data_IF_594974101959
#
_entry.id   IF_594974101959
#
_cell.length_a   1.000
_cell.length_b   1.000
_cell.length_c   1.000
_cell.angle_alpha   90.00
_cell.angle_beta   90.00
_cell.angle_gamma   90.00
#
_symmetry.space_group_name_H-M   'P 1'
#
loop_
_entity.id
_entity.type
_entity.pdbx_description
1 polymer ?
#
# COMPACT_ATOMS: atom_id res chain seq x y z
N UNK A 1 25.53 -26.21 -21.15
CA UNK A 1 25.00 -24.55 -21.51
C UNK A 1 25.45 -23.90 -20.12
N UNK A 2 26.68 -23.03 -20.49
CA UNK A 2 27.33 -22.38 -19.26
C UNK A 2 26.13 -21.57 -18.54
N UNK A 3 25.84 -21.50 -17.26
CA UNK A 3 25.03 -19.74 -17.06
C UNK A 3 26.50 -19.23 -16.37
N UNK A 4 25.68 -17.89 -17.53
CA UNK A 4 26.49 -16.82 -17.05
C UNK A 4 26.29 -16.24 -15.82
N UNK A 5 26.97 -16.63 -14.52
CA UNK A 5 26.92 -15.66 -13.38
C UNK A 5 26.14 -14.69 -13.30
N UNK A 6 25.20 -14.76 -12.83
CA UNK A 6 24.89 -13.05 -12.35
C UNK A 6 25.91 -12.59 -11.17
N UNK A 7 26.07 -11.37 -12.14
CA UNK A 7 27.15 -10.48 -11.11
C UNK A 7 26.30 -9.69 -10.30
N UNK A 8 26.97 -10.13 -9.15
CA UNK A 8 26.28 -8.96 -7.49
C UNK A 8 27.51 -8.38 -7.67
N UNK A 9 26.56 -6.54 -7.31
CA UNK A 9 27.87 -5.96 -7.59
C UNK A 9 26.73 -4.65 -6.08
N UNK A 10 27.88 -5.26 -5.22
CA UNK A 10 27.57 -3.91 -3.76
C UNK A 10 28.08 -2.76 -3.90
N UNK A 11 26.89 -2.02 -4.03
CA UNK A 11 27.01 -0.56 -4.19
C UNK A 11 26.28 0.22 -2.98
N UNK A 12 26.55 0.99 -2.32
CA UNK A 12 26.15 1.77 -1.07
C UNK A 12 25.32 0.69 -0.15
N UNK A 13 25.60 -0.45 0.22
CA UNK A 13 24.66 -1.15 1.09
C UNK A 13 23.50 -2.54 0.27
N UNK A 14 23.50 -1.85 -0.98
CA UNK A 14 22.59 -2.21 -2.33
C UNK A 14 23.27 -3.44 -3.00
N UNK A 15 22.86 -4.30 -3.49
CA UNK A 15 23.59 -4.98 -4.14
C UNK A 15 22.79 -5.23 -5.43
N UNK A 16 22.96 -4.44 -6.19
CA UNK A 16 22.85 -4.65 -8.06
C UNK A 16 22.93 -6.13 -8.17
N UNK A 17 21.87 -6.84 -8.84
CA UNK A 17 22.22 -7.42 -10.02
C UNK A 17 22.39 -7.54 -11.40
N UNK A 18 23.09 -7.93 -11.95
CA UNK A 18 23.99 -8.18 -13.41
C UNK A 18 22.95 -8.88 -14.08
N UNK A 19 22.28 -8.84 -14.93
CA UNK A 19 21.72 -9.97 -15.83
C UNK A 19 22.41 -10.25 -16.80
N UNK A 20 22.77 -11.71 -17.21
CA UNK A 20 23.45 -11.98 -18.63
C UNK A 20 22.63 -11.48 -19.54
N UNK A 21 23.20 -11.40 -20.75
CA UNK A 21 22.44 -11.41 -21.90
C UNK A 21 21.54 -12.56 -22.02
N UNK A 22 21.96 -14.32 -21.75
CA UNK A 22 21.53 -15.50 -21.40
C UNK A 22 19.60 -15.11 -21.05
N UNK A 23 19.80 -14.76 -19.52
CA UNK A 23 18.60 -14.05 -19.49
C UNK A 23 17.82 -13.44 -19.71
N UNK A 24 18.43 -12.17 -20.75
CA UNK A 24 17.78 -11.13 -21.44
C UNK A 24 17.08 -11.58 -22.59
N UNK A 25 17.83 -12.69 -23.30
CA UNK A 25 17.45 -13.54 -24.22
C UNK A 25 16.15 -14.62 -24.08
N UNK A 26 15.85 -14.37 -22.67
CA UNK A 26 15.31 -15.93 -22.56
C UNK A 26 13.16 -15.04 -22.60
N UNK A 27 12.39 -16.19 -23.23
CA UNK A 27 11.00 -15.91 -23.43
C UNK A 27 10.36 -15.46 -22.50
N UNK A 28 10.96 -15.65 -20.96
CA UNK A 28 10.26 -15.65 -19.51
C UNK A 28 10.82 -14.19 -19.14
N UNK A 29 12.01 -13.69 -19.85
CA UNK A 29 11.69 -12.22 -19.24
C UNK A 29 10.99 -10.95 -19.44
N UNK A 30 10.75 -10.48 -18.66
CA UNK A 30 9.83 -8.67 -18.86
C UNK A 30 10.63 -7.46 -18.29
N UNK A 31 11.10 -6.73 -19.01
CA UNK A 31 11.74 -5.87 -18.74
C UNK A 31 11.02 -5.08 -17.32
N UNK A 32 9.27 -5.12 -17.59
CA UNK A 32 8.88 -4.50 -16.38
C UNK A 32 8.79 -5.17 -14.90
N UNK A 33 9.26 -6.30 -14.91
CA UNK A 33 10.06 -6.94 -13.53
C UNK A 33 11.27 -7.19 -13.43
N UNK A 34 12.27 -6.77 -13.75
CA UNK A 34 13.22 -6.93 -14.15
C UNK A 34 13.74 -6.23 -12.74
N UNK A 35 14.65 -7.15 -12.21
CA UNK A 35 15.69 -5.79 -11.12
C UNK A 35 15.91 -4.63 -11.00
N UNK A 36 15.18 -3.71 -10.12
CA UNK A 36 15.57 -2.45 -10.13
C UNK A 36 17.14 -2.25 -9.83
N UNK A 37 17.77 -1.38 -10.70
CA UNK A 37 19.08 -0.74 -10.35
C UNK A 37 19.21 -0.49 -9.09
N UNK A 38 20.72 -0.11 -8.91
CA UNK A 38 20.73 0.63 -7.56
C UNK A 38 20.08 2.11 -7.35
N UNK A 39 20.94 2.83 -8.43
CA UNK A 39 20.39 4.22 -8.52
C UNK A 39 18.70 4.76 -8.76
N UNK A 40 18.14 3.34 -9.54
CA UNK A 40 16.98 3.93 -9.48
C UNK A 40 15.98 3.53 -7.74
N UNK A 41 16.47 2.97 -7.32
CA UNK A 41 16.01 2.78 -5.53
C UNK A 41 16.24 4.01 -5.17
N UNK A 42 15.20 4.76 -5.00
CA UNK A 42 15.55 6.83 -4.69
C UNK A 42 14.74 6.81 -3.47
N UNK A 43 14.05 5.39 -2.85
CA UNK A 43 13.27 5.59 -1.97
C UNK A 43 14.32 5.58 -0.45
N UNK A 44 13.53 6.53 0.71
CA UNK A 44 14.49 6.31 1.57
C UNK A 44 13.93 5.55 2.71
N UNK A 45 14.17 5.40 4.11
CA UNK A 45 14.07 4.76 5.25
C UNK A 45 12.49 5.60 5.64
N UNK A 46 12.40 7.08 5.08
CA UNK A 46 11.48 7.48 5.84
C UNK A 46 10.25 7.98 4.68
N UNK A 47 10.40 7.53 3.30
CA UNK A 47 9.50 7.27 2.57
C UNK A 47 8.55 6.76 2.67
N UNK A 48 9.59 5.05 3.40
CA UNK A 48 9.17 3.70 3.52
C UNK A 48 8.04 4.00 4.90
N UNK A 49 8.55 5.00 6.15
CA UNK A 49 7.67 4.98 6.79
C UNK A 49 6.79 5.52 7.02
N UNK A 50 6.79 6.82 5.66
CA UNK A 50 5.43 7.58 5.18
C UNK A 50 4.32 6.69 4.72
N UNK A 51 4.85 6.06 4.00
CA UNK A 51 3.96 5.21 3.36
C UNK A 51 3.18 4.20 4.40
N UNK A 52 3.88 3.50 5.04
CA UNK A 52 3.02 3.26 5.85
C UNK A 52 2.09 3.85 6.87
N UNK A 53 2.58 4.83 7.38
CA UNK A 53 1.34 5.51 8.31
C UNK A 53 0.32 5.87 7.11
N UNK A 54 0.63 6.38 5.96
CA UNK A 54 -0.58 6.26 5.40
C UNK A 54 -1.52 5.15 5.02
N UNK A 55 -0.74 4.35 4.81
CA UNK A 55 -1.34 2.56 4.76
C UNK A 55 -2.14 2.58 5.92
N UNK A 56 -1.77 2.77 6.67
CA UNK A 56 -2.40 2.75 8.04
C UNK A 56 -3.54 3.65 9.20
N UNK A 57 -3.44 4.70 8.52
CA UNK A 57 -4.39 5.38 8.73
C UNK A 57 -5.47 5.64 7.65
N UNK A 58 -6.60 4.86 7.80
CA UNK A 58 -7.45 4.32 6.88
C UNK A 58 -8.74 4.38 7.88
N UNK A 59 -10.27 4.39 7.13
CA UNK A 59 -11.34 4.35 7.96
C UNK A 59 -11.53 3.27 8.23
N UNK A 60 -11.23 1.88 7.89
CA UNK A 60 -11.34 0.37 8.04
C UNK A 60 -10.48 0.37 9.55
N UNK A 61 -9.46 0.84 9.80
CA UNK A 61 -8.55 0.75 10.72
C UNK A 61 -9.26 1.67 11.74
N UNK A 62 -9.37 2.84 11.37
CA UNK A 62 -10.55 3.78 12.71
C UNK A 62 -11.86 2.63 13.11
N UNK A 63 -12.49 2.01 12.36
CA UNK A 63 -13.62 1.37 13.08
C UNK A 63 -13.23 -0.07 13.71
N UNK A 64 -11.74 -0.61 13.82
CA UNK A 64 -11.63 -1.90 14.06
C UNK A 64 -11.60 -1.45 15.85
N UNK A 65 -10.94 -0.76 16.75
CA UNK A 65 -11.07 -0.83 17.93
C UNK A 65 -12.81 -0.83 18.28
N UNK A 66 -13.77 0.22 17.62
CA UNK A 66 -14.86 0.17 18.05
C UNK A 66 -15.79 -1.34 17.67
N UNK A 67 -15.34 -2.13 16.74
CA UNK A 67 -15.54 -3.48 16.12
C UNK A 67 -15.13 -4.31 17.20
N UNK A 68 -13.96 -4.00 17.91
CA UNK A 68 -13.34 -5.07 19.23
C UNK A 68 -14.20 -5.03 20.28
N UNK A 69 -14.61 -3.70 20.70
CA UNK A 69 -15.21 -3.13 21.85
C UNK A 69 -16.52 -3.76 21.37
N UNK A 70 -17.44 -2.67 20.73
CA UNK A 70 -18.63 -2.99 20.45
C UNK A 70 -19.62 -3.76 20.07
N UNK A 71 -19.13 -4.71 18.93
CA UNK A 71 -19.16 -6.12 18.73
C UNK A 71 -18.60 -7.55 19.47
N UNK A 72 -17.28 -7.13 19.99
CA UNK A 72 -16.74 -8.59 20.31
C UNK A 72 -16.88 -8.27 22.15
N UNK A 73 -17.22 -7.55 22.14
CA UNK A 73 -17.09 -6.96 23.66
C UNK A 73 -15.94 -7.32 24.59
N UNK A 74 -14.98 -7.11 24.05
CA UNK A 74 -13.68 -6.36 24.65
C UNK A 74 -13.48 -5.25 25.60
N UNK A 75 -13.07 -4.94 26.10
CA UNK A 75 -12.45 -3.57 26.81
C UNK A 75 -11.07 -3.10 25.99
N UNK A 76 -11.45 -1.41 26.15
CA UNK A 76 -11.01 -1.14 25.33
C UNK A 76 -8.86 -1.48 25.50
N UNK A 77 -8.88 -1.76 27.05
CA UNK A 77 -7.03 -1.81 27.25
C UNK A 77 -7.40 -3.50 26.74
N UNK A 78 -8.26 -4.33 26.13
CA UNK A 78 -7.93 -5.87 25.94
C UNK A 78 -7.94 -5.51 24.32
N UNK A 79 -8.83 -4.42 23.76
CA UNK A 79 -9.15 -4.07 22.65
C UNK A 79 -7.56 -3.44 21.51
N UNK A 80 -6.92 -2.53 22.26
CA UNK A 80 -5.26 -2.20 22.50
C UNK A 80 -4.41 -2.79 22.33
N UNK A 81 -4.48 -4.00 23.59
CA UNK A 81 -3.06 -4.92 23.69
C UNK A 81 -3.45 -5.94 22.73
N UNK A 82 -4.83 -6.24 22.08
CA UNK A 82 -4.66 -7.15 20.60
C UNK A 82 -4.11 -6.48 19.25
N UNK A 83 -4.69 -5.22 19.11
CA UNK A 83 -4.61 -4.22 18.10
C UNK A 83 -2.66 -4.36 18.22
N UNK A 84 -2.25 -4.12 19.29
CA UNK A 84 -0.36 -4.20 19.07
C UNK A 84 0.73 -5.71 19.14
N UNK A 85 -0.02 -6.65 19.77
CA UNK A 85 0.10 -7.45 19.70
C UNK A 85 0.34 -8.19 18.59
N UNK A 86 -1.02 -8.08 17.44
CA UNK A 86 -1.32 -8.31 15.85
C UNK A 86 -0.54 -7.73 15.10
N UNK A 87 0.25 -6.17 15.42
CA UNK A 87 0.87 -5.95 14.88
C UNK A 87 2.64 -5.90 14.76
N UNK A 88 2.71 -6.59 16.21
CA UNK A 88 3.83 -7.01 16.48
C UNK A 88 4.31 -8.18 15.43
N UNK A 89 3.32 -8.89 15.56
CA UNK A 89 3.56 -10.64 15.06
C UNK A 89 3.15 -10.30 13.54
N UNK A 90 2.51 -9.23 13.45
CA UNK A 90 2.81 -9.06 11.51
C UNK A 90 4.46 -8.40 10.87
N UNK A 91 4.85 -7.62 11.94
CA UNK A 91 5.95 -7.18 11.76
C UNK A 91 7.35 -8.38 11.16
N UNK A 92 7.21 -9.35 11.66
CA UNK A 92 8.26 -10.65 11.09
C UNK A 92 7.71 -10.62 9.84
N UNK A 93 6.40 -11.03 9.18
CA UNK A 93 6.47 -11.36 7.84
C UNK A 93 6.56 -10.35 7.11
N UNK A 94 5.81 -9.59 7.12
CA UNK A 94 6.51 -8.02 6.23
C UNK A 94 7.92 -7.60 6.49
N UNK A 95 8.66 -7.71 7.33
CA UNK A 95 10.20 -7.38 7.15
C UNK A 95 10.47 -8.57 6.56
N UNK A 96 10.52 -10.00 6.35
CA UNK A 96 11.47 -10.84 5.87
C UNK A 96 10.52 -10.54 4.13
N UNK A 97 9.05 -10.68 3.79
CA UNK A 97 8.41 -10.06 2.64
C UNK A 97 9.35 -8.71 1.95
N UNK A 98 9.50 -7.97 2.61
CA UNK A 98 10.49 -6.49 1.88
C UNK A 98 12.18 -6.55 1.61
N UNK A 99 12.55 -8.03 2.51
CA UNK A 99 13.91 -8.13 2.14
C UNK A 99 14.51 -8.06 0.75
N UNK A 100 14.17 -8.71 -0.46
CA UNK A 100 14.22 -9.09 -1.77
C UNK A 100 13.67 -7.80 -2.16
N UNK A 101 12.95 -7.45 -2.15
CA UNK A 101 12.56 -6.08 -2.77
C UNK A 101 13.77 -4.60 -2.37
N UNK A 102 14.11 -4.91 -1.37
CA UNK A 102 15.21 -3.54 -0.63
C UNK A 102 16.82 -3.96 -0.77
N UNK A 103 16.67 -5.07 -0.46
CA UNK A 103 18.29 -5.37 -0.93
C UNK A 103 18.41 -5.87 -2.21
N UNK A 104 17.89 -6.54 -3.13
CA UNK A 104 18.19 -6.96 -4.26
C UNK A 104 17.32 -5.76 -4.95
N UNK A 105 16.40 -5.49 -5.09
CA UNK A 105 15.53 -4.97 -6.10
C UNK A 105 14.69 -5.70 -7.01
N UNK A 106 14.25 -6.98 -6.08
CA UNK A 106 13.26 -8.02 -6.95
C UNK A 106 12.25 -7.47 -6.68
N UNK A 107 11.09 -7.54 -7.66
CA UNK A 107 9.84 -7.19 -7.26
C UNK A 107 9.04 -8.61 -6.85
N UNK A 108 8.28 -8.22 -6.53
CA UNK A 108 7.48 -9.43 -5.87
C UNK A 108 7.06 -11.17 -6.99
N UNK A 109 6.56 -10.63 -8.11
CA UNK A 109 6.11 -11.68 -9.27
C UNK A 109 7.69 -12.37 -8.85
N UNK A 110 8.83 -12.06 -9.29
CA UNK A 110 9.69 -12.23 -9.68
C UNK A 110 10.46 -13.66 -8.24
N UNK A 111 10.22 -12.79 -6.95
CA UNK A 111 10.65 -13.46 -5.58
C UNK A 111 9.44 -15.03 -5.72
N UNK A 112 8.21 -14.85 -6.03
CA UNK A 112 7.77 -15.92 -6.20
C UNK A 112 7.77 -17.28 -6.84
N UNK A 113 8.66 -16.84 -8.60
CA UNK A 113 9.16 -17.84 -9.21
C UNK A 113 10.23 -18.44 -8.26
N UNK A 114 10.70 -18.62 -7.18
CA UNK A 114 11.62 -19.39 -6.42
C UNK A 114 10.96 -20.64 -5.63
N UNK A 115 9.97 -20.24 -5.59
CA UNK A 115 8.98 -20.91 -4.40
C UNK A 115 7.89 -22.01 -5.27
N UNK A 116 6.93 -21.13 -6.48
CA UNK A 116 5.73 -21.57 -6.92
C UNK A 116 6.59 -22.29 -8.46
N UNK A 117 7.68 -21.90 -8.89
CA UNK A 117 8.41 -21.95 -10.44
C UNK A 117 7.52 -20.48 -11.12
N UNK A 118 8.16 -20.83 -12.53
CA UNK A 118 7.81 -19.52 -13.56
C UNK A 118 6.41 -19.32 -13.59
N UNK A 119 5.26 -20.64 -13.96
CA UNK A 119 4.02 -20.61 -14.07
C UNK A 119 3.45 -20.44 -12.89
N UNK A 120 3.94 -21.26 -12.21
CA UNK A 120 2.96 -21.21 -10.75
C UNK A 120 3.05 -20.01 -9.92
N UNK A 121 3.93 -19.32 -10.19
CA UNK A 121 3.63 -17.61 -9.67
C UNK A 121 2.76 -16.72 -10.59
N UNK A 122 2.22 -17.15 -11.22
CA UNK A 122 1.12 -16.34 -11.25
C UNK A 122 -0.08 -16.46 -10.57
N UNK A 123 0.00 -17.58 -10.16
CA UNK A 123 -1.49 -17.96 -9.26
C UNK A 123 -0.83 -16.95 -7.94
N UNK A 124 -0.32 -16.80 -6.93
CA UNK A 124 -0.28 -16.29 -6.06
C UNK A 124 -0.31 -14.54 -6.48
N UNK A 125 0.07 -14.20 -7.79
CA UNK A 125 0.25 -12.39 -8.46
C UNK A 125 -1.30 -12.55 -8.40
N UNK A 126 -2.31 -12.77 -9.13
CA UNK A 126 -3.61 -12.98 -9.60
C UNK A 126 -4.16 -12.78 -8.32
N UNK A 127 -3.93 -13.69 -7.32
CA UNK A 127 -4.79 -13.39 -5.72
C UNK A 127 -4.34 -12.14 -5.09
N UNK A 128 -3.33 -11.81 -5.10
CA UNK A 128 -2.77 -10.35 -4.78
C UNK A 128 -3.63 -9.74 -5.07
N UNK A 129 -3.62 -9.53 -6.79
CA UNK A 129 -4.35 -8.55 -7.50
C UNK A 129 -5.85 -8.28 -7.23
N UNK A 130 -6.47 -9.47 -7.35
CA UNK A 130 -7.82 -9.44 -6.67
C UNK A 130 -8.43 -9.08 -5.49
N UNK A 131 -7.05 -8.84 -4.53
CA UNK A 131 -7.06 -8.57 -3.03
C UNK A 131 -6.68 -6.88 -3.23
N UNK A 132 -5.97 -6.98 -3.87
CA UNK A 132 -5.81 -5.21 -4.20
C UNK A 132 -6.89 -4.27 -5.04
N UNK A 133 -7.09 -4.76 -5.73
CA UNK A 133 -8.48 -4.48 -6.48
C UNK A 133 -9.87 -4.19 -5.10
N UNK A 134 -10.23 -5.44 -4.79
CA UNK A 134 -10.92 -5.32 -3.16
C UNK A 134 -10.93 -4.15 -2.47
N UNK A 135 -9.98 -4.27 -2.41
CA UNK A 135 -9.00 -2.77 -1.24
C UNK A 135 -9.35 -1.57 -1.90
N UNK A 136 -9.03 -1.39 -3.34
CA UNK A 136 -9.02 -0.65 -4.07
C UNK A 136 -10.72 0.58 -3.77
N UNK A 137 -11.36 -0.76 -4.43
CA UNK A 137 -13.23 -0.58 -4.18
C UNK A 137 -13.73 -0.21 -2.87
N UNK A 138 -13.00 -0.70 -1.64
CA UNK A 138 -13.24 -0.45 -0.83
C UNK A 138 -12.59 1.25 -0.26
N UNK A 139 -11.82 1.61 -0.49
CA UNK A 139 -11.40 2.88 -0.28
C UNK A 139 -11.68 3.73 -0.84
N UNK A 140 -11.79 3.70 -2.27
CA UNK A 140 -12.66 4.12 -3.28
C UNK A 140 -14.44 4.60 -2.39
N UNK A 141 -14.98 4.01 -2.04
CA UNK A 141 -16.29 4.03 -1.66
C UNK A 141 -16.17 4.74 -0.50
N UNK A 142 -15.14 4.85 0.57
CA UNK A 142 -15.12 5.81 1.72
C UNK A 142 -14.75 7.29 1.13
N UNK A 143 -13.76 7.40 0.27
CA UNK A 143 -13.19 8.57 -0.07
C UNK A 143 -14.66 9.21 -1.37
N UNK A 144 -15.30 8.65 -1.81
CA UNK A 144 -16.42 9.08 -2.33
C UNK A 144 -17.52 9.53 -1.32
N UNK A 145 -17.83 8.49 -0.49
CA UNK A 145 -18.07 9.30 0.70
C UNK A 145 -18.21 10.64 1.60
N UNK A 146 -16.40 10.76 1.58
CA UNK A 146 -16.14 12.06 1.99
C UNK A 146 -16.26 12.81 1.11
N UNK A 147 -15.94 12.86 -0.21
CA UNK A 147 -16.59 13.69 -1.54
C UNK A 147 -17.76 14.03 -0.83
N UNK A 148 -18.53 13.26 -1.33
CA UNK A 148 -20.27 13.41 -1.01
C UNK A 148 -20.50 14.02 0.14
N UNK A 149 -20.29 14.27 1.59
CA UNK A 149 -20.60 14.76 2.83
C UNK A 149 -19.95 16.27 2.58
N UNK A 150 -18.81 16.60 2.08
CA UNK A 150 -17.85 17.51 1.92
C UNK A 150 -18.28 18.77 1.15
N UNK A 151 -19.17 18.03 0.01
CA UNK A 151 -20.03 18.84 -1.07
C UNK A 151 -20.70 19.11 -0.56
N UNK A 152 -21.49 18.05 0.11
CA UNK A 152 -23.12 18.09 0.66
C UNK A 152 -23.00 19.76 1.63
N UNK A 153 -21.81 19.90 2.39
CA UNK A 153 -21.46 20.99 3.49
C UNK A 153 -21.32 22.22 2.36
N UNK A 154 -20.68 22.32 1.73
CA UNK A 154 -20.38 23.43 1.02
C UNK A 154 -21.31 24.55 -0.29
N UNK A 155 -21.81 22.41 -1.12
CA UNK A 155 -22.53 23.28 -2.02
C UNK A 155 -23.94 22.91 -2.12
N UNK A 156 -24.99 23.63 -1.87
CA UNK A 156 -26.30 23.07 -1.22
C UNK A 156 -27.13 22.40 -2.26
N UNK A 157 -26.75 22.64 -3.95
CA UNK A 157 -26.80 21.60 -4.45
C UNK A 157 -26.93 20.67 -4.76
N UNK A 158 -25.74 19.85 -4.01
CA UNK A 158 -25.30 18.94 -4.07
C UNK A 158 -25.87 17.83 -3.15
N UNK A 159 -27.01 18.24 -1.81
CA UNK A 159 -27.75 17.95 -1.26
C UNK A 159 -28.58 17.09 -2.11
N UNK A 160 -29.33 17.82 -3.20
CA UNK A 160 -30.52 17.38 -3.75
C UNK A 160 -29.94 15.90 -4.54
N UNK A 161 -28.96 16.00 -5.26
CA UNK A 161 -28.71 14.53 -5.63
C UNK A 161 -28.88 13.36 -4.72
N UNK A 162 -28.95 13.04 -3.15
CA UNK A 162 -29.20 12.01 -2.68
C UNK A 162 -28.19 10.80 -3.09
N UNK A 163 -28.28 9.93 -2.94
CA UNK A 163 -27.67 8.85 -3.50
C UNK A 163 -26.77 8.81 -4.77
N UNK A 164 -27.35 9.65 -5.49
CA UNK A 164 -26.58 10.14 -6.81
C UNK A 164 -25.27 10.91 -6.54
N UNK A 165 -25.54 11.93 -5.57
CA UNK A 165 -24.16 12.19 -4.91
C UNK A 165 -22.66 11.38 -4.40
N UNK A 166 -23.36 10.46 -4.12
CA UNK A 166 -22.23 9.52 -3.10
C UNK A 166 -21.92 8.66 -4.61
N UNK A 167 -22.40 8.05 -5.62
CA UNK A 167 -22.19 7.66 -6.90
C UNK A 167 -21.14 8.46 -7.44
N UNK A 168 -21.05 9.73 -7.59
CA UNK A 168 -20.70 10.45 -8.55
C UNK A 168 -19.28 11.33 -7.72
N UNK A 169 -19.77 10.87 -6.24
CA UNK A 169 -17.94 11.02 -4.89
C UNK A 169 -17.34 10.17 -5.67
N UNK A 170 -18.14 8.83 -6.06
CA UNK A 170 -17.06 7.73 -5.54
C UNK A 170 -16.30 7.80 -7.19
N UNK A 171 -16.72 8.24 -8.27
CA UNK A 171 -16.33 8.14 -9.63
C UNK A 171 -15.36 9.34 -9.56
N UNK A 172 -15.55 10.24 -8.89
CA UNK A 172 -14.50 11.21 -8.76
C UNK A 172 -13.43 10.88 -7.94
N UNK A 173 -13.83 10.66 -6.77
CA UNK A 173 -12.19 10.06 -6.16
C UNK A 173 -11.71 8.60 -6.57
N UNK A 174 -12.31 7.71 -7.56
CA UNK A 174 -11.74 6.84 -8.45
C UNK A 174 -10.58 7.22 -9.26
N UNK A 175 -11.54 8.57 -10.14
CA UNK A 175 -10.36 9.19 -11.07
C UNK A 175 -9.40 9.88 -10.65
N UNK A 176 -9.36 10.57 -9.52
CA UNK A 176 -8.14 10.85 -8.66
C UNK A 176 -7.27 9.75 -8.61
N UNK A 177 -7.66 9.03 -7.76
CA UNK A 177 -6.51 7.77 -7.42
C UNK A 177 -5.86 7.27 -9.10
N UNK A 178 -6.74 6.85 -9.90
CA UNK A 178 -6.13 6.15 -11.03
C UNK A 178 -5.51 7.18 -11.97
N UNK A 179 -5.70 8.40 -11.89
CA UNK A 179 -4.34 9.86 -11.90
C UNK A 179 -3.38 9.15 -11.39
N UNK A 180 -2.71 9.26 -9.87
CA UNK A 180 -1.71 9.03 -9.44
C UNK A 180 -1.31 7.97 -9.56
N UNK A 181 -1.80 6.66 -9.62
CA UNK A 181 -1.30 5.34 -9.65
C UNK A 181 -0.27 5.51 -11.07
N UNK A 182 -1.36 5.93 -12.18
CA UNK A 182 -0.87 5.93 -13.88
C UNK A 182 0.62 7.16 -13.82
N UNK A 183 0.55 7.86 -12.94
CA UNK A 183 2.04 8.50 -12.69
C UNK A 183 3.01 7.97 -12.07
N UNK A 184 2.41 6.59 -11.54
CA UNK A 184 3.80 6.00 -10.72
C UNK A 184 4.08 5.90 -9.59
N UNK A 185 5.36 5.45 -9.27
CA UNK A 185 5.51 5.40 -7.83
C UNK A 185 6.39 6.35 -7.25
N UNK A 186 6.34 7.81 -8.00
CA UNK A 186 7.44 8.87 -7.70
C UNK A 186 6.21 9.62 -7.02
N UNK A 187 4.76 9.30 -8.16
CA UNK A 187 3.46 10.39 -7.32
C UNK A 187 3.32 9.62 -5.80
N UNK A 188 2.94 8.60 -5.70
CA UNK A 188 2.64 8.05 -3.87
C UNK A 188 3.74 8.40 -3.64
N UNK A 189 5.29 8.49 -3.69
CA UNK A 189 6.11 8.64 -2.67
C UNK A 189 5.90 10.59 -2.12
N UNK A 190 5.78 10.75 -3.41
CA UNK A 190 5.50 12.55 -3.19
C UNK A 190 4.13 12.95 -2.12
N UNK A 191 2.89 12.28 -2.93
CA UNK A 191 1.44 12.17 -2.08
C UNK A 191 1.68 11.82 -0.41
N UNK A 192 1.95 10.90 0.10
CA UNK A 192 2.59 9.65 1.55
C UNK A 192 3.31 10.61 1.77
N UNK A 193 4.42 11.18 1.57
CA UNK A 193 4.97 12.38 2.26
C UNK A 193 4.68 13.28 2.65
N UNK A 194 4.08 14.29 2.24
CA UNK A 194 2.88 15.20 2.41
C UNK A 194 1.93 14.72 3.68
N UNK A 195 1.07 13.61 2.67
CA UNK A 195 -0.59 13.84 3.95
C UNK A 195 0.03 12.74 5.28
N UNK A 196 1.30 12.38 5.52
CA UNK A 196 1.41 11.69 6.54
C UNK A 196 1.33 12.28 7.84
N UNK A 197 2.34 13.09 7.48
CA UNK A 197 2.53 14.40 8.72
C UNK A 197 0.84 14.69 9.37
N UNK A 198 0.13 15.30 8.44
CA UNK A 198 -1.01 15.79 7.93
C UNK A 198 -2.43 15.13 8.46
N UNK A 199 -1.96 13.75 8.39
CA UNK A 199 -3.12 12.68 8.75
C UNK A 199 -2.67 12.00 10.21
N UNK A 200 -1.62 12.14 10.55
CA UNK A 200 -1.05 12.06 12.32
C UNK A 200 -1.57 13.37 12.99
N UNK A 201 -1.65 14.34 12.81
CA UNK A 201 -2.14 15.79 13.30
C UNK A 201 -3.60 15.37 13.29
N UNK A 202 -4.35 15.32 12.51
CA UNK A 202 -5.77 14.89 12.37
C UNK A 202 -6.21 13.56 13.04
N UNK A 203 -5.27 12.60 12.94
CA UNK A 203 -5.56 11.57 14.34
C UNK A 203 -5.32 11.94 15.50
N UNK A 204 -4.51 12.71 15.77
CA UNK A 204 -4.21 12.62 17.49
C UNK A 204 -5.27 14.14 17.84
N UNK A 205 -6.21 15.13 16.67
CA UNK A 205 -6.85 16.12 17.04
C UNK A 205 -7.98 15.03 17.31
N UNK A 206 -8.52 14.07 16.49
CA UNK A 206 -9.89 13.45 16.70
C UNK A 206 -9.89 12.55 18.23
N UNK A 207 -8.35 12.04 18.24
CA UNK A 207 -8.21 11.00 19.77
C UNK A 207 -8.07 12.45 21.10
N UNK A 208 -7.53 13.49 20.57
CA UNK A 208 -8.10 14.48 21.87
C UNK A 208 -9.80 14.84 21.90
N UNK A 209 -9.77 15.36 20.93
CA UNK A 209 -11.68 15.21 21.17
C UNK A 209 -12.34 14.08 21.61
N UNK A 210 -12.10 13.16 21.25
CA UNK A 210 -12.86 11.24 21.85
C UNK A 210 -12.62 11.67 23.44
N UNK A 211 -11.38 12.30 23.93
CA UNK A 211 -11.06 12.23 25.83
C UNK A 211 -11.86 13.55 25.73
N UNK A 212 -12.27 14.48 25.35
CA UNK A 212 -12.99 16.02 25.69
C UNK A 212 -14.57 15.55 26.27
N UNK A 213 -14.96 14.39 25.29
CA UNK A 213 -16.02 14.18 25.21
C UNK A 213 -16.54 13.34 26.58
#
# INVERSE_FOLDING_TARGET
>A
MTISASRMVERDGKIELSLGDDVRDSAFFNHDIAPTTASERTWSKWNIAALWVGLSICVPTYTLGGVLTAYFGLSVGEALITILLANVILLIPLTLNAFPGTRYGIPFPVVLRSSFGIRGSNVPCLIRALVGCGWFGIQTMFGGLAIHLLLSAIVPPWQSLGGWGQVLGFFIFAAMNLWVVIRGAESIKWLETLAAPFLIVMGLALLGWAFSR
#
